data_IF_323442761600
#
_entry.id   IF_323442761600
#
_cell.length_a   1.000
_cell.length_b   1.000
_cell.length_c   1.000
_cell.angle_alpha   90.00
_cell.angle_beta   90.00
_cell.angle_gamma   90.00
#
_symmetry.space_group_name_H-M   'P 1'
#
loop_
_entity.id
_entity.type
_entity.pdbx_description
1 polymer ?
#
# COMPACT_ATOMS: atom_id res chain seq x y z
N UNK A 1 -22.58 34.94 0.66
CA UNK A 1 -22.04 33.69 0.42
C UNK A 1 -20.39 32.91 1.34
N UNK A 2 -21.22 32.36 2.40
CA UNK A 2 -19.89 32.21 3.40
C UNK A 2 -19.91 31.04 3.68
N UNK A 3 -20.83 30.05 3.84
CA UNK A 3 -20.97 28.59 3.64
C UNK A 3 -19.60 28.02 2.66
N UNK A 4 -19.85 28.51 1.64
CA UNK A 4 -18.96 27.59 0.62
C UNK A 4 -17.70 27.23 0.54
N UNK A 5 -16.89 28.38 1.72
CA UNK A 5 -15.29 28.55 2.00
C UNK A 5 -15.48 27.05 3.53
N UNK A 6 -16.08 27.60 4.07
CA UNK A 6 -16.09 26.71 4.92
C UNK A 6 -16.27 25.09 4.36
N UNK A 7 -16.73 25.14 3.73
CA UNK A 7 -17.07 23.36 3.43
C UNK A 7 -16.15 23.20 2.30
N UNK A 8 -15.30 23.93 1.09
CA UNK A 8 -14.16 23.56 0.83
C UNK A 8 -13.00 23.01 1.43
N UNK A 9 -12.76 23.65 2.91
CA UNK A 9 -11.72 23.59 3.49
C UNK A 9 -12.16 22.10 4.27
N UNK A 10 -13.41 21.93 4.76
CA UNK A 10 -13.50 20.22 4.87
C UNK A 10 -12.99 19.33 4.22
N UNK A 11 -13.12 19.51 3.03
CA UNK A 11 -13.14 18.87 2.08
C UNK A 11 -11.81 18.68 1.36
N UNK A 12 -10.94 19.64 1.55
CA UNK A 12 -9.52 19.37 1.40
C UNK A 12 -8.68 18.59 2.83
N UNK A 13 -9.18 18.66 3.96
CA UNK A 13 -8.74 18.16 5.44
C UNK A 13 -9.11 16.74 5.23
N UNK A 14 -10.36 16.55 4.87
CA UNK A 14 -10.67 14.98 5.15
C UNK A 14 -9.89 14.14 3.59
N UNK A 15 -9.65 14.91 2.31
CA UNK A 15 -8.65 14.17 1.38
C UNK A 15 -7.54 14.13 1.68
N UNK A 16 -6.78 15.04 2.87
CA UNK A 16 -4.99 14.82 3.17
C UNK A 16 -5.27 14.06 4.16
N UNK A 17 -6.33 13.39 5.30
CA UNK A 17 -6.52 12.48 6.38
C UNK A 17 -6.10 11.18 5.61
N UNK A 18 -6.98 10.87 4.52
CA UNK A 18 -7.12 9.51 3.24
C UNK A 18 -5.97 9.41 2.92
N UNK A 19 -4.94 10.11 2.39
CA UNK A 19 -3.91 10.00 1.94
C UNK A 19 -3.06 9.79 2.95
N UNK A 20 -2.84 10.52 3.83
CA UNK A 20 -1.91 10.66 5.20
C UNK A 20 -2.25 8.80 6.02
N UNK A 21 -3.23 8.11 5.42
CA UNK A 21 -3.60 7.03 6.08
C UNK A 21 -3.27 5.78 5.35
N UNK A 22 -3.49 6.04 3.67
CA UNK A 22 -3.41 5.32 2.43
C UNK A 22 -1.52 4.57 2.85
N UNK A 23 -0.84 5.98 3.08
CA UNK A 23 0.66 6.09 2.88
C UNK A 23 1.19 5.31 3.78
N UNK A 24 0.12 5.21 5.22
CA UNK A 24 0.89 4.64 6.31
C UNK A 24 0.54 2.95 6.41
N UNK A 25 -0.64 2.56 5.51
CA UNK A 25 -1.06 1.32 5.50
C UNK A 25 0.21 0.73 4.66
N UNK A 26 0.47 1.24 3.43
CA UNK A 26 1.01 1.11 1.93
C UNK A 26 2.49 0.92 2.48
N UNK A 27 3.48 1.54 3.52
CA UNK A 27 4.85 1.66 4.12
C UNK A 27 4.69 0.08 5.34
N UNK A 28 3.21 -0.19 6.15
CA UNK A 28 3.41 -1.35 6.63
C UNK A 28 3.27 -2.80 6.25
N UNK A 29 2.33 -2.73 5.19
CA UNK A 29 2.19 -3.60 4.55
C UNK A 29 3.65 -4.10 3.49
N UNK A 30 4.06 -2.84 2.74
CA UNK A 30 5.25 -3.50 2.43
C UNK A 30 6.41 -3.76 3.23
N UNK A 31 6.52 -3.16 4.54
CA UNK A 31 7.16 -3.91 5.53
C UNK A 31 7.20 -5.75 6.17
N UNK A 32 5.77 -6.00 6.26
CA UNK A 32 5.37 -7.32 6.19
C UNK A 32 5.87 -7.94 5.24
N UNK A 33 5.23 -7.47 3.96
CA UNK A 33 5.85 -8.21 2.25
C UNK A 33 7.27 -8.43 2.67
N UNK A 34 8.43 -7.82 2.97
CA UNK A 34 9.40 -7.58 3.02
C UNK A 34 10.30 -8.88 4.07
N UNK A 35 10.16 -8.60 5.63
CA UNK A 35 9.94 -9.56 6.14
C UNK A 35 9.31 -11.00 5.64
N UNK A 36 8.31 -11.08 5.06
CA UNK A 36 7.51 -12.67 4.69
C UNK A 36 8.71 -13.61 3.70
N UNK A 37 9.06 -12.39 2.89
CA UNK A 37 10.23 -13.08 2.18
C UNK A 37 11.60 -13.24 2.46
N UNK A 38 12.30 -12.47 3.45
CA UNK A 38 13.43 -12.36 3.82
C UNK A 38 14.11 -13.44 4.17
N UNK A 39 12.59 -14.86 4.63
CA UNK A 39 12.90 -15.40 5.41
C UNK A 39 12.25 -17.03 4.57
N UNK A 40 11.79 -16.64 2.98
CA UNK A 40 11.24 -17.48 1.91
C UNK A 40 12.28 -16.77 0.73
N UNK A 41 13.49 -16.99 0.11
CA UNK A 41 13.83 -16.14 -0.64
C UNK A 41 13.19 -16.96 -1.80
N UNK A 42 12.07 -16.18 -3.31
CA UNK A 42 12.47 -16.72 -4.32
C UNK A 42 12.37 -15.51 -5.34
N UNK A 43 12.39 -15.34 -6.81
CA UNK A 43 12.41 -14.75 -7.51
C UNK A 43 10.90 -13.98 -8.15
N UNK A 44 9.75 -14.75 -7.65
CA UNK A 44 8.70 -14.47 -7.95
C UNK A 44 8.42 -13.39 -6.71
N UNK A 45 8.35 -13.01 -5.49
CA UNK A 45 8.70 -12.72 -4.43
C UNK A 45 8.95 -11.01 -4.19
N UNK A 46 10.25 -11.25 -5.17
CA UNK A 46 10.64 -9.78 -5.08
C UNK A 46 10.50 -9.15 -6.68
N UNK A 47 9.63 -10.12 -7.51
CA UNK A 47 8.47 -9.30 -8.25
C UNK A 47 7.40 -8.49 -7.89
N UNK A 48 7.13 -9.43 -6.79
CA UNK A 48 5.31 -8.77 -6.20
C UNK A 48 6.08 -7.67 -5.12
N UNK A 49 7.21 -7.43 -4.44
CA UNK A 49 7.59 -6.75 -3.86
C UNK A 49 7.86 -5.40 -4.66
N UNK A 50 8.72 -5.33 -5.75
CA UNK A 50 9.13 -4.55 -7.09
C UNK A 50 7.64 -3.79 -7.39
N UNK A 51 7.05 -4.44 -7.36
CA UNK A 51 5.19 -3.86 -8.13
C UNK A 51 4.52 -2.80 -7.57
N UNK A 52 4.65 -3.66 -6.38
CA UNK A 52 4.12 -2.96 -4.77
C UNK A 52 4.96 -1.23 -4.38
N UNK A 53 6.07 -1.72 -4.36
CA UNK A 53 7.24 -0.47 -4.02
C UNK A 53 6.65 0.66 -5.72
N UNK A 54 6.77 0.04 -7.08
CA UNK A 54 6.10 0.73 -7.99
C UNK A 54 4.99 2.25 -7.74
N UNK A 55 3.73 0.91 -7.39
CA UNK A 55 2.83 1.92 -7.04
C UNK A 55 2.93 2.85 -6.06
N UNK A 56 4.15 2.61 -4.87
CA UNK A 56 4.23 3.69 -3.73
C UNK A 56 4.64 5.05 -4.32
N UNK A 57 5.78 4.64 -5.35
CA UNK A 57 6.69 5.58 -5.69
C UNK A 57 6.13 6.57 -6.67
N UNK A 58 4.54 5.58 -7.00
CA UNK A 58 3.77 7.18 -8.24
C UNK A 58 2.61 7.23 -6.98
N UNK A 59 2.65 7.40 -5.61
CA UNK A 59 2.05 7.56 -4.80
C UNK A 59 0.55 7.15 -4.98
N UNK A 60 0.47 6.14 -5.89
CA UNK A 60 -0.86 5.04 -5.43
C UNK A 60 -1.30 4.17 -4.24
N UNK A 61 -1.18 4.61 -3.07
CA UNK A 61 -0.63 4.73 -1.83
C UNK A 61 -1.99 3.13 -1.38
N UNK A 62 -3.22 3.02 -1.70
CA UNK A 62 -4.18 2.19 -1.90
C UNK A 62 -3.35 0.74 -2.56
N UNK A 63 -3.19 1.42 -3.98
CA UNK A 63 -2.70 -0.18 -4.28
C UNK A 63 -1.50 -0.50 -3.91
N UNK A 64 -0.88 0.05 -3.36
CA UNK A 64 0.70 -0.43 -2.55
C UNK A 64 0.22 -0.98 -2.13
N UNK A 65 -1.05 -1.07 -1.12
CA UNK A 65 -1.29 -1.38 0.20
C UNK A 65 -1.98 -3.02 -0.18
N UNK A 66 -2.78 -2.69 -1.25
CA UNK A 66 -3.35 -4.19 -1.96
C UNK A 66 -2.13 -5.18 -2.77
N UNK A 67 -1.52 -4.46 -3.25
CA UNK A 67 -0.73 -5.44 -4.06
C UNK A 67 0.35 -6.04 -3.15
N UNK A 68 1.00 -5.16 -2.01
CA UNK A 68 1.81 -5.86 -0.93
C UNK A 68 0.99 -6.72 -0.15
N UNK A 69 0.20 -6.37 0.03
CA UNK A 69 -1.00 -7.90 0.97
C UNK A 69 -1.24 -9.27 0.51
N UNK A 70 -1.69 -8.68 -0.82
CA UNK A 70 -1.65 -10.19 -1.86
C UNK A 70 -0.14 -10.71 -2.33
N UNK A 71 1.11 -10.18 -2.15
CA UNK A 71 1.79 -10.59 -2.28
C UNK A 71 2.20 -11.50 -1.36
N UNK A 72 2.06 -10.64 -0.14
CA UNK A 72 2.33 -11.69 1.18
C UNK A 72 1.68 -12.82 1.14
N UNK A 73 -0.07 -12.85 1.33
CA UNK A 73 -0.77 -13.76 1.18
C UNK A 73 -0.57 -15.07 0.41
N UNK A 74 0.18 -14.79 -1.00
CA UNK A 74 0.58 -15.54 -2.00
C UNK A 74 1.75 -16.55 -0.93
N UNK A 75 2.73 -15.61 -0.61
CA UNK A 75 3.80 -16.30 0.25
C UNK A 75 3.35 -17.25 1.32
N UNK A 76 2.52 -16.88 2.60
CA UNK A 76 1.59 -18.09 3.51
C UNK A 76 0.94 -18.95 2.54
N UNK A 77 0.21 -18.91 1.32
CA UNK A 77 -0.34 -20.03 0.49
C UNK A 77 0.23 -21.05 0.67
N UNK A 78 1.93 -20.93 0.30
CA UNK A 78 2.82 -21.72 -0.44
C UNK A 78 2.03 -21.99 -2.27
N UNK A 79 3.30 -22.58 -2.74
CA UNK A 79 2.96 -22.91 -3.92
C UNK A 79 1.69 -23.71 -4.15
N UNK A 80 0.70 -23.07 -4.64
CA UNK A 80 -0.36 -24.42 -4.86
C UNK A 80 -0.37 -26.10 -5.73
N UNK A 81 0.19 -26.53 -5.01
CA UNK A 81 0.92 -27.96 -5.37
C UNK A 81 -0.03 -28.51 -6.10
#
# INVERSE_FOLDING_TARGET
MKLSLGLLMLCYLMAGNAVASDRRDCKEELQKLKEAFDTNYTSQNHHGYREAKASRDNEEYRKCASQARKARERLERGPDL
#
